data_IF_001772797454
#
_entry.id   IF_001772797454
#
_cell.length_a   1.000
_cell.length_b   1.000
_cell.length_c   1.000
_cell.angle_alpha   90.00
_cell.angle_beta   90.00
_cell.angle_gamma   90.00
#
_symmetry.space_group_name_H-M   'P 1'
#
loop_
_entity.id
_entity.type
_entity.pdbx_description
1 polymer ?
#
# COMPACT_ATOMS: atom_id res chain seq x y z
N UNK A 1 16.26 -6.42 12.26
CA UNK A 1 15.85 -4.68 11.56
C UNK A 1 14.52 -4.58 12.59
N UNK A 2 14.49 -3.65 13.15
CA UNK A 2 13.65 -3.41 13.96
C UNK A 2 12.45 -2.20 13.98
N UNK A 3 11.03 -2.70 14.15
CA UNK A 3 10.80 -1.49 12.86
C UNK A 3 9.36 -1.08 14.13
N UNK A 4 9.07 0.32 14.26
CA UNK A 4 8.00 1.15 14.98
C UNK A 4 7.26 0.66 14.51
N UNK A 5 5.49 0.61 14.64
CA UNK A 5 4.24 1.44 14.06
C UNK A 5 3.86 2.38 14.78
N UNK A 6 3.67 3.46 14.38
CA UNK A 6 2.99 4.20 15.35
C UNK A 6 1.76 4.38 14.78
N UNK A 7 0.75 3.78 15.67
CA UNK A 7 -0.89 3.87 14.72
C UNK A 7 -1.02 2.16 14.37
N UNK A 8 -1.93 1.68 15.05
CA UNK A 8 -2.76 0.20 14.70
C UNK A 8 -3.96 0.34 14.64
N UNK A 9 -4.21 1.64 13.32
CA UNK A 9 -5.16 1.62 12.20
C UNK A 9 -5.58 0.73 11.26
N UNK A 10 -6.12 0.80 10.00
CA UNK A 10 -6.01 -0.15 8.93
C UNK A 10 -5.06 -0.38 8.33
N UNK A 11 -4.06 0.58 8.02
CA UNK A 11 -2.91 0.92 7.46
C UNK A 11 -2.17 0.54 8.24
N UNK A 12 -1.72 1.02 9.38
CA UNK A 12 -0.54 0.43 10.46
C UNK A 12 -0.86 -0.85 11.06
N UNK A 13 -1.96 -1.24 10.65
CA UNK A 13 -2.46 -2.69 11.41
C UNK A 13 -1.99 -3.77 10.28
N UNK A 14 -1.95 -3.43 9.02
CA UNK A 14 -1.88 -4.33 7.86
C UNK A 14 -0.73 -4.48 7.89
N UNK A 15 0.40 -3.27 7.55
CA UNK A 15 1.77 -3.45 7.80
C UNK A 15 1.86 -4.14 8.85
N UNK A 16 1.63 -4.29 10.24
CA UNK A 16 2.17 -4.67 11.31
C UNK A 16 1.68 -6.66 11.12
N UNK A 17 0.50 -6.99 10.90
CA UNK A 17 0.31 -8.26 10.64
C UNK A 17 0.79 -8.47 8.90
N UNK A 18 1.42 -8.19 8.09
CA UNK A 18 2.03 -8.13 6.91
C UNK A 18 3.57 -8.85 7.13
N UNK A 19 4.16 -7.99 7.78
CA UNK A 19 5.59 -7.53 8.86
C UNK A 19 5.49 -9.27 9.41
N UNK A 20 4.52 -9.69 10.16
CA UNK A 20 4.64 -11.00 10.95
C UNK A 20 4.79 -12.39 10.32
N UNK A 21 4.04 -11.77 9.42
CA UNK A 21 3.65 -13.17 8.41
C UNK A 21 4.94 -13.18 7.46
N UNK A 22 5.85 -12.25 7.50
CA UNK A 22 7.13 -12.07 6.35
C UNK A 22 8.25 -12.77 7.12
N UNK A 23 9.25 -13.20 6.29
CA UNK A 23 10.62 -13.63 6.87
C UNK A 23 11.80 -12.73 7.49
N UNK A 24 11.71 -11.64 6.90
CA UNK A 24 12.78 -10.92 7.16
C UNK A 24 12.99 -10.03 8.32
N UNK A 25 11.75 -9.87 9.06
CA UNK A 25 11.61 -8.80 10.03
C UNK A 25 10.79 -10.02 11.30
N UNK A 26 11.54 -10.64 12.31
CA UNK A 26 11.17 -11.50 13.73
C UNK A 26 9.90 -10.34 14.14
N UNK A 27 8.75 -11.05 14.33
CA UNK A 27 7.74 -10.67 15.23
C UNK A 27 8.01 -10.09 16.41
N UNK A 28 9.13 -10.27 17.16
CA UNK A 28 9.92 -9.83 18.17
C UNK A 28 10.24 -8.77 18.06
N UNK A 29 10.90 -8.54 16.71
CA UNK A 29 11.67 -7.11 15.98
C UNK A 29 10.32 -6.00 16.02
N UNK A 30 8.83 -6.07 15.96
CA UNK A 30 8.21 -5.37 15.58
C UNK A 30 7.02 -4.73 17.16
N UNK A 31 7.59 -3.41 17.01
CA UNK A 31 6.69 -2.28 17.83
C UNK A 31 5.62 -1.47 17.21
N UNK A 32 4.35 -2.17 18.04
CA UNK A 32 3.07 -1.25 17.26
C UNK A 32 2.40 -0.36 18.61
N UNK A 33 2.40 0.92 18.66
CA UNK A 33 1.89 1.83 19.38
C UNK A 33 0.61 2.61 19.01
N UNK A 34 -0.28 2.57 19.96
CA UNK A 34 -1.83 2.70 19.75
C UNK A 34 -2.71 3.38 20.97
N UNK A 35 -3.01 4.42 20.80
CA UNK A 35 -3.71 4.95 22.00
C UNK A 35 -4.92 4.43 22.22
N UNK A 36 -5.56 3.23 21.66
CA UNK A 36 -6.75 2.24 21.66
C UNK A 36 -6.02 0.79 22.27
N UNK A 37 -6.26 0.23 23.54
CA UNK A 37 -5.74 -1.10 23.72
C UNK A 37 -6.52 -2.26 22.65
N UNK A 38 -7.70 -2.18 22.72
CA UNK A 38 -8.37 -3.17 22.06
C UNK A 38 -7.76 -3.72 20.33
N UNK A 39 -7.42 -2.46 19.89
CA UNK A 39 -6.29 -2.71 18.28
C UNK A 39 -4.96 -3.74 19.10
N UNK A 40 -4.71 -3.10 19.83
CA UNK A 40 -3.18 -3.49 20.11
C UNK A 40 -3.47 -5.25 20.93
N UNK A 41 -4.72 -5.46 21.24
CA UNK A 41 -4.81 -6.63 22.27
C UNK A 41 -5.09 -7.57 20.69
N UNK A 42 -5.97 -7.45 19.87
CA UNK A 42 -6.29 -7.97 19.18
C UNK A 42 -4.72 -8.55 18.16
N UNK A 43 -4.22 -7.80 17.95
CA UNK A 43 -3.14 -7.75 16.91
C UNK A 43 -1.95 -8.71 18.16
N UNK A 44 -1.91 -8.29 19.01
CA UNK A 44 -0.92 -9.38 20.21
C UNK A 44 -2.04 -10.61 20.03
N UNK A 45 -3.17 -10.92 20.46
CA UNK A 45 -4.03 -12.26 20.04
C UNK A 45 -3.29 -12.97 18.98
N UNK A 46 -3.62 -12.22 17.78
CA UNK A 46 -2.97 -13.35 16.33
C UNK A 46 -1.45 -13.10 16.27
N UNK A 47 -0.97 -12.20 17.00
CA UNK A 47 0.51 -12.40 17.04
C UNK A 47 1.62 -12.37 18.21
N UNK A 48 1.25 -13.38 19.30
CA UNK A 48 1.99 -12.85 20.75
C UNK A 48 3.21 -12.29 20.95
N UNK A 49 4.01 -12.62 20.04
CA UNK A 49 5.59 -12.06 19.64
C UNK A 49 5.76 -10.73 19.47
N UNK A 50 4.41 -9.86 18.61
CA UNK A 50 4.54 -8.60 18.74
C UNK A 50 4.83 -7.88 19.78
N UNK A 51 6.02 -6.50 20.09
CA UNK A 51 5.90 -5.26 21.18
C UNK A 51 4.59 -4.89 20.94
N UNK A 52 4.13 -4.66 21.86
CA UNK A 52 2.36 -2.98 21.53
C UNK A 52 2.31 -2.54 22.94
N UNK A 53 2.50 -0.83 22.85
CA UNK A 53 2.28 -0.44 24.19
C UNK A 53 1.37 0.82 23.75
N UNK A 54 0.75 1.60 24.84
CA UNK A 54 0.22 2.71 24.15
C UNK A 54 1.54 4.39 24.00
N UNK A 55 2.20 4.01 24.62
CA UNK A 55 3.32 5.07 24.65
C UNK A 55 4.20 4.95 23.01
N UNK A 56 4.17 5.99 22.23
CA UNK A 56 4.79 6.50 20.91
C UNK A 56 6.32 6.14 21.34
N UNK A 57 6.86 7.14 22.66
CA UNK A 57 7.96 6.93 22.54
C UNK A 57 8.66 5.70 23.03
N UNK A 58 8.29 4.57 24.03
CA UNK A 58 8.61 3.28 24.25
C UNK A 58 8.74 2.74 22.83
N UNK A 59 7.65 2.79 21.88
CA UNK A 59 7.72 1.97 20.57
C UNK A 59 9.13 2.46 19.99
N UNK A 60 9.52 3.02 19.96
CA UNK A 60 10.51 4.13 18.74
C UNK A 60 12.27 4.11 19.79
N UNK A 61 12.05 3.64 20.79
CA UNK A 61 12.99 3.65 21.57
C UNK A 61 14.27 2.85 21.11
N UNK A 62 14.29 1.40 20.82
CA UNK A 62 14.98 0.59 19.89
C UNK A 62 14.95 0.10 18.77
N UNK A 63 14.12 0.74 18.00
CA UNK A 63 13.38 0.85 16.31
C UNK A 63 14.59 1.45 15.83
N UNK A 64 15.03 0.89 14.06
CA UNK A 64 15.64 0.94 13.26
C UNK A 64 15.13 1.83 12.32
N UNK A 65 13.83 1.50 12.24
CA UNK A 65 12.85 2.53 11.36
C UNK A 65 11.70 2.45 12.10
N UNK A 66 11.10 3.88 12.36
CA UNK A 66 9.72 4.42 12.71
C UNK A 66 8.95 4.66 11.43
N UNK A 67 7.98 3.82 11.57
CA UNK A 67 6.84 4.18 10.49
C UNK A 67 5.54 4.65 10.92
N UNK A 68 5.30 5.71 10.37
CA UNK A 68 4.07 6.90 10.96
C UNK A 68 2.73 6.49 10.21
N UNK A 69 1.95 5.39 10.70
CA UNK A 69 0.88 5.25 9.96
C UNK A 69 -0.49 6.01 10.73
N UNK A 70 -0.48 7.34 11.24
CA UNK A 70 -1.65 8.08 11.80
C UNK A 70 -2.73 8.54 10.78
N UNK A 71 -3.28 9.54 11.21
CA UNK A 71 -3.95 10.27 10.18
C UNK A 71 -3.39 11.35 10.10
N UNK A 72 -3.61 12.26 8.94
CA UNK A 72 -2.53 13.03 8.24
C UNK A 72 -2.27 14.48 9.49
N UNK A 73 -3.58 14.93 10.08
CA UNK A 73 -3.75 16.07 11.40
C UNK A 73 -3.16 15.88 12.63
N UNK A 74 -2.65 14.46 12.74
CA UNK A 74 -1.44 14.01 14.61
C UNK A 74 -0.30 13.83 13.75
N UNK A 75 -0.01 13.79 12.36
CA UNK A 75 1.28 13.80 11.86
C UNK A 75 2.74 14.48 12.84
N UNK A 76 2.21 15.65 12.91
CA UNK A 76 3.22 16.86 13.72
C UNK A 76 3.30 16.67 15.44
N UNK A 77 1.83 16.42 15.92
CA UNK A 77 1.74 15.91 17.25
C UNK A 77 2.77 15.04 17.52
N UNK A 78 2.36 13.96 16.77
CA UNK A 78 3.34 12.47 16.94
C UNK A 78 4.56 13.05 16.99
N UNK A 79 5.35 13.52 15.85
CA UNK A 79 6.38 13.88 16.15
C UNK A 79 7.18 15.01 16.80
N UNK A 80 6.55 15.55 17.20
CA UNK A 80 6.92 16.71 18.52
C UNK A 80 6.85 15.45 19.66
N UNK A 81 6.16 14.70 19.58
CA UNK A 81 6.43 13.96 20.87
C UNK A 81 7.35 12.98 21.14
N UNK A 82 7.86 12.09 19.79
CA UNK A 82 9.03 10.93 19.52
C UNK A 82 10.52 11.57 19.44
N UNK A 83 10.33 13.36 18.64
CA UNK A 83 11.19 13.69 18.49
C UNK A 83 12.85 13.61 19.29
N UNK A 84 12.38 14.09 20.28
CA UNK A 84 13.52 13.76 21.82
C UNK A 84 13.82 12.62 21.37
N UNK A 85 13.08 11.90 21.79
CA UNK A 85 13.75 9.91 21.51
C UNK A 85 14.04 9.89 20.43
N UNK A 86 14.06 9.92 19.71
CA UNK A 86 15.14 9.77 18.35
C UNK A 86 16.37 9.79 17.94
N UNK A 87 16.89 8.96 17.81
CA UNK A 87 18.85 8.70 17.47
C UNK A 87 18.86 9.08 16.22
N UNK A 88 19.20 10.16 15.37
CA UNK A 88 19.27 10.49 13.88
C UNK A 88 20.66 9.60 13.47
N UNK A 89 21.61 9.24 14.14
CA UNK A 89 22.76 8.52 13.59
C UNK A 89 22.35 7.13 13.02
N UNK A 90 21.10 6.46 13.71
CA UNK A 90 20.76 5.25 13.14
C UNK A 90 19.17 4.80 12.96
N UNK A 91 19.07 5.23 13.48
CA UNK A 91 16.85 5.58 12.84
C UNK A 91 16.48 6.17 11.56
N UNK A 92 16.01 5.79 10.77
CA UNK A 92 15.23 5.87 10.17
C UNK A 92 13.68 6.48 10.32
N UNK A 93 13.31 7.45 9.64
CA UNK A 93 11.58 7.59 9.57
C UNK A 93 11.12 7.74 8.39
N UNK A 94 10.00 6.92 8.49
CA UNK A 94 9.11 6.99 6.99
C UNK A 94 7.79 7.00 7.68
N UNK A 95 6.65 7.39 6.90
CA UNK A 95 5.27 8.00 6.74
C UNK A 95 4.74 7.36 6.01
N UNK A 96 3.45 6.72 6.33
CA UNK A 96 2.60 6.09 5.33
C UNK A 96 1.25 6.90 5.11
N UNK A 97 1.91 8.30 5.42
CA UNK A 97 0.68 9.39 5.65
C UNK A 97 0.62 9.86 4.16
N UNK A 98 -0.95 9.60 3.54
CA UNK A 98 -1.29 10.02 2.25
C UNK A 98 -0.82 11.84 2.50
N UNK A 99 -0.50 12.52 1.02
CA UNK A 99 -0.56 13.84 1.23
C UNK A 99 0.73 14.24 1.78
N UNK A 100 1.42 14.21 2.47
CA UNK A 100 3.25 14.32 3.16
C UNK A 100 4.13 14.55 1.68
N UNK A 101 5.09 15.15 1.52
CA UNK A 101 6.13 15.27 0.90
C UNK A 101 7.39 15.20 1.90
N UNK A 102 8.67 14.98 1.07
CA UNK A 102 9.70 14.65 1.96
C UNK A 102 10.11 15.71 2.86
N UNK A 103 9.83 16.99 2.22
CA UNK A 103 10.34 18.30 2.67
C UNK A 103 9.75 18.99 3.77
N UNK A 104 8.46 18.70 3.65
CA UNK A 104 7.09 18.94 5.04
C UNK A 104 7.87 17.92 5.87
N UNK A 105 7.92 16.62 5.94
CA UNK A 105 8.48 15.78 6.53
C UNK A 105 9.64 16.06 7.33
N UNK A 106 10.64 16.18 6.60
CA UNK A 106 12.27 17.10 6.79
C UNK A 106 11.77 18.08 7.66
N UNK A 107 11.01 18.71 7.97
CA UNK A 107 10.62 20.14 8.25
C UNK A 107 10.39 20.08 9.98
N UNK A 108 8.99 18.97 9.89
CA UNK A 108 8.92 18.60 10.88
C UNK A 108 10.30 17.95 12.01
N UNK A 109 10.76 16.76 11.11
CA UNK A 109 11.77 16.18 11.76
C UNK A 109 13.29 17.24 12.22
N UNK A 110 13.09 18.39 11.59
CA UNK A 110 14.50 18.74 11.98
C UNK A 110 14.54 19.01 13.35
N UNK A 111 16.01 19.00 13.89
CA UNK A 111 16.54 18.58 15.63
C UNK A 111 18.22 19.27 15.44
N UNK A 112 17.90 20.71 15.98
CA UNK A 112 19.78 21.28 15.64
C UNK A 112 19.95 21.20 14.87
N UNK A 113 19.82 21.43 13.37
CA UNK A 113 20.48 21.50 12.18
C UNK A 113 20.37 19.52 11.68
N UNK A 114 20.02 18.84 12.25
CA UNK A 114 20.19 17.33 12.25
C UNK A 114 18.73 16.57 11.58
N UNK A 115 19.08 16.07 10.50
CA UNK A 115 17.53 14.90 10.12
C UNK A 115 18.05 13.74 10.04
N UNK A 116 17.35 12.31 9.77
CA UNK A 116 17.36 11.19 9.83
C UNK A 116 17.35 11.04 8.08
N UNK A 117 17.57 9.70 8.19
CA UNK A 117 17.24 8.82 7.04
C UNK A 117 15.29 8.83 6.92
N UNK A 118 14.67 9.62 5.33
CA UNK A 118 13.65 9.72 5.87
C UNK A 118 12.85 9.53 4.84
N UNK A 119 12.03 8.47 4.68
CA UNK A 119 10.46 7.97 3.64
C UNK A 119 9.73 8.19 3.74
N UNK A 120 9.07 8.06 2.36
CA UNK A 120 7.57 8.22 2.47
C UNK A 120 7.09 6.75 1.88
N UNK A 121 6.36 6.31 2.06
CA UNK A 121 5.85 4.93 2.17
C UNK A 121 4.36 4.58 1.41
N UNK A 122 3.99 4.16 0.42
CA UNK A 122 2.81 4.56 -0.38
C UNK A 122 2.24 2.68 -0.30
N UNK A 123 1.79 2.27 0.41
CA UNK A 123 0.96 0.65 0.17
C UNK A 123 -0.12 0.95 -0.33
N UNK A 124 -0.60 -0.24 -0.58
CA UNK A 124 -2.14 -0.06 -0.41
C UNK A 124 -3.00 -1.28 0.00
N UNK A 125 -4.38 -1.53 0.07
CA UNK A 125 -5.03 -2.25 0.94
C UNK A 125 -4.58 -3.53 1.03
N UNK A 126 -3.97 -4.41 -0.28
CA UNK A 126 -4.00 -5.60 -0.32
C UNK A 126 -2.49 -6.01 0.39
N UNK A 127 -1.73 -5.04 1.03
CA UNK A 127 -0.73 -5.38 1.81
C UNK A 127 -1.11 -6.32 3.12
N UNK A 128 -2.37 -6.20 3.63
CA UNK A 128 -2.95 -7.13 4.09
C UNK A 128 -2.91 -8.61 4.02
N UNK A 129 -3.12 -9.15 2.87
CA UNK A 129 -2.68 -10.19 1.60
C UNK A 129 -1.64 -10.71 1.09
N UNK A 130 -0.49 -9.63 1.32
CA UNK A 130 0.66 -10.15 1.17
C UNK A 130 0.65 -9.35 -0.45
N UNK A 131 0.01 -8.90 -0.64
CA UNK A 131 -0.03 -8.10 -2.62
C UNK A 131 -0.07 -6.97 -2.90
N UNK A 132 0.49 -6.08 -1.53
CA UNK A 132 0.51 -4.48 -2.15
C UNK A 132 1.41 -4.09 -3.55
N UNK A 133 1.39 -3.12 -3.83
CA UNK A 133 2.56 -2.55 -4.55
C UNK A 133 2.57 -1.23 -3.77
N UNK A 134 3.82 -0.86 -3.74
CA UNK A 134 4.01 -0.28 -2.63
C UNK A 134 5.31 0.51 -3.40
N UNK A 135 4.83 1.99 -3.26
CA UNK A 135 6.16 3.00 -3.80
C UNK A 135 6.84 3.62 -2.32
N UNK A 136 7.82 3.90 -2.76
CA UNK A 136 9.01 4.48 -1.19
C UNK A 136 9.81 5.81 -2.52
N UNK A 137 9.68 6.59 -1.56
CA UNK A 137 10.60 7.80 -1.54
C UNK A 137 11.78 7.98 -0.83
N UNK A 138 12.72 8.24 -0.74
CA UNK A 138 13.65 8.09 -0.04
C UNK A 138 14.65 9.45 -0.32
N UNK A 139 14.90 10.06 0.72
CA UNK A 139 15.62 11.15 1.38
C UNK A 139 16.95 11.10 2.45
N UNK A 140 18.67 11.02 1.95
CA UNK A 140 19.16 11.29 3.09
C UNK A 140 19.77 9.69 3.70
N UNK A 141 19.16 9.01 3.11
CA UNK A 141 19.53 7.47 2.81
C UNK A 141 20.75 6.94 1.98
N UNK A 142 21.19 5.97 2.82
CA UNK A 142 22.08 4.92 2.04
C UNK A 142 21.42 3.98 1.15
N UNK A 143 22.38 3.56 0.29
CA UNK A 143 21.81 2.63 -0.70
C UNK A 143 21.30 1.52 0.11
N UNK A 144 21.99 0.74 0.64
CA UNK A 144 21.65 -0.18 1.82
C UNK A 144 20.82 -0.04 2.86
N UNK A 145 20.14 0.97 3.01
CA UNK A 145 18.78 1.06 3.67
C UNK A 145 17.83 1.38 2.59
N UNK A 146 18.02 1.92 1.38
CA UNK A 146 17.43 1.51 0.95
C UNK A 146 16.68 0.19 0.26
N UNK A 147 17.78 -0.53 -0.16
CA UNK A 147 17.52 -1.92 -0.67
C UNK A 147 16.84 -2.62 0.63
N UNK A 148 17.39 -2.66 1.84
CA UNK A 148 16.75 -3.40 2.91
C UNK A 148 15.47 -2.97 3.29
N UNK A 149 15.00 -1.94 2.67
CA UNK A 149 13.58 -1.33 2.91
C UNK A 149 12.98 -2.05 2.14
N UNK A 150 13.10 -1.58 0.65
CA UNK A 150 12.83 -2.18 -0.36
C UNK A 150 12.48 -4.09 -0.14
N UNK A 151 13.46 -4.84 0.11
CA UNK A 151 13.17 -6.38 0.35
C UNK A 151 12.31 -6.56 1.38
N UNK A 152 11.90 -5.87 2.57
CA UNK A 152 10.88 -5.66 3.17
C UNK A 152 9.51 -5.58 2.42
N UNK A 153 9.49 -4.45 1.96
CA UNK A 153 8.27 -4.56 1.70
C UNK A 153 7.55 -5.41 0.20
N UNK A 154 8.99 -5.84 -0.38
CA UNK A 154 8.54 -6.89 -1.69
C UNK A 154 8.27 -8.18 -1.16
N UNK A 155 8.20 -8.57 0.40
CA UNK A 155 7.72 -9.81 1.22
C UNK A 155 5.70 -9.57 1.25
N UNK A 156 5.82 -8.13 1.24
CA UNK A 156 4.37 -7.63 1.05
C UNK A 156 3.91 -7.41 -0.02
N UNK A 157 4.25 -7.89 -1.25
CA UNK A 157 3.93 -7.92 -2.30
C UNK A 157 4.92 -7.36 -3.45
N UNK A 158 4.83 -6.21 -4.00
CA UNK A 158 6.11 -5.36 -4.79
C UNK A 158 6.11 -3.92 -3.98
N UNK A 159 7.51 -3.83 -4.29
CA UNK A 159 7.86 -2.01 -3.44
C UNK A 159 8.66 -2.27 -4.88
N UNK A 160 8.87 -0.56 -5.14
CA UNK A 160 9.36 0.43 -6.07
C UNK A 160 9.81 1.59 -5.25
N UNK A 161 11.37 1.69 -5.67
CA UNK A 161 11.59 2.96 -5.27
C UNK A 161 11.12 4.39 -6.67
N UNK A 162 10.63 5.27 -6.20
CA UNK A 162 9.94 6.35 -7.14
C UNK A 162 10.82 7.73 -6.61
N UNK A 163 10.72 8.60 -7.98
CA UNK A 163 10.91 10.17 -7.59
C UNK A 163 9.78 10.59 -7.09
N UNK A 164 10.04 11.43 -6.16
CA UNK A 164 8.38 12.03 -5.18
C UNK A 164 7.64 12.73 -6.15
N UNK A 165 8.18 12.86 -7.27
CA UNK A 165 7.21 13.95 -8.03
C UNK A 165 6.04 12.97 -9.34
N UNK A 166 6.73 11.61 -9.42
CA UNK A 166 6.11 10.26 -9.65
C UNK A 166 5.21 10.02 -8.34
N UNK A 167 4.55 10.30 -7.36
CA UNK A 167 4.12 10.07 -6.05
C UNK A 167 2.65 10.03 -6.35
N UNK A 168 1.95 10.95 -6.77
CA UNK A 168 0.69 11.62 -6.99
C UNK A 168 -0.20 10.15 -8.21
N UNK A 169 0.52 10.25 -9.27
CA UNK A 169 0.24 9.22 -9.97
C UNK A 169 0.22 7.47 -9.55
N UNK A 170 1.43 7.41 -9.10
CA UNK A 170 1.94 6.29 -8.47
C UNK A 170 0.41 5.95 -7.40
N UNK A 171 0.38 6.95 -6.49
CA UNK A 171 -0.61 6.67 -5.89
C UNK A 171 -2.62 6.39 -6.62
N UNK A 172 -2.94 7.06 -7.57
CA UNK A 172 -3.77 6.88 -8.26
C UNK A 172 -3.69 5.44 -8.63
N UNK A 173 -2.68 5.32 -9.62
CA UNK A 173 -2.78 3.58 -9.73
C UNK A 173 -2.73 2.68 -8.81
N UNK A 174 -2.04 2.97 -8.08
CA UNK A 174 -2.34 1.57 -6.91
C UNK A 174 -3.06 1.80 -5.34
N UNK A 175 -2.99 2.79 -4.90
CA UNK A 175 -3.75 2.71 -3.82
C UNK A 175 -5.23 3.52 -3.92
N UNK A 176 -5.64 4.29 -4.95
CA UNK A 176 -6.60 4.55 -5.26
C UNK A 176 -7.38 3.12 -6.75
N UNK A 177 -6.55 3.15 -7.18
CA UNK A 177 -6.70 1.93 -8.41
C UNK A 177 -7.54 0.48 -8.02
N UNK A 178 -7.19 0.11 -6.50
CA UNK A 178 -7.33 -1.34 -5.88
C UNK A 178 -9.16 -0.94 -5.89
N UNK A 179 -9.41 0.19 -5.33
CA UNK A 179 -10.95 0.62 -5.50
C UNK A 179 -12.00 0.63 -6.76
N UNK A 180 -11.15 0.99 -8.42
CA UNK A 180 -11.37 1.28 -9.11
C UNK A 180 -11.50 -0.45 -9.80
N UNK A 181 -10.82 -1.29 -9.16
CA UNK A 181 -10.63 -2.70 -9.57
C UNK A 181 -12.02 -3.34 -8.80
N UNK A 182 -12.14 -3.16 -7.72
CA UNK A 182 -13.50 -3.29 -6.96
C UNK A 182 -14.63 -2.84 -7.52
N UNK A 183 -14.41 -1.61 -8.15
CA UNK A 183 -15.77 -1.11 -8.71
C UNK A 183 -15.76 -2.01 -10.23
N UNK A 184 -14.98 -2.43 -11.03
CA UNK A 184 -14.83 -2.91 -12.24
C UNK A 184 -15.81 -4.76 -11.52
N UNK A 185 -15.13 -5.51 -10.34
CA UNK A 185 -15.83 -6.49 -9.90
C UNK A 185 -17.22 -6.41 -9.62
N UNK A 186 -17.45 -5.64 -8.96
CA UNK A 186 -19.00 -4.99 -8.87
C UNK A 186 -20.00 -5.19 -10.01
N UNK A 187 -19.46 -4.02 -10.84
CA UNK A 187 -19.97 -4.57 -12.17
C UNK A 187 -20.00 -5.39 -13.09
N UNK A 188 -19.30 -6.18 -13.17
CA UNK A 188 -18.96 -7.83 -13.97
C UNK A 188 -20.35 -8.53 -13.00
N UNK A 189 -20.06 -8.65 -11.74
CA UNK A 189 -21.24 -9.11 -11.14
C UNK A 189 -22.31 -9.07 -11.12
N UNK A 190 -22.71 -7.63 -11.22
CA UNK A 190 -24.44 -7.47 -11.58
C UNK A 190 -24.64 -7.90 -13.02
N UNK A 191 -23.58 -7.19 -13.89
CA UNK A 191 -24.26 -8.05 -15.05
C UNK A 191 -24.35 -9.24 -14.90
N UNK A 192 -23.41 -10.35 -14.38
CA UNK A 192 -23.38 -11.52 -14.32
C UNK A 192 -24.86 -12.25 -13.68
N UNK A 193 -25.63 -11.49 -12.44
CA UNK A 193 -26.63 -11.81 -11.98
C UNK A 193 -27.73 -11.26 -13.05
N UNK A 194 -27.72 -10.29 -13.82
CA UNK A 194 -28.44 -9.65 -14.81
C UNK A 194 -28.76 -10.78 -16.02
N UNK A 195 -27.48 -11.92 -16.35
CA UNK A 195 -27.80 -12.82 -17.71
C UNK A 195 -27.96 -13.93 -16.39
N UNK A 196 -28.60 -14.02 -15.01
CA UNK A 196 -29.10 -15.20 -14.43
C UNK A 196 -28.13 -16.20 -13.90
N UNK A 197 -26.94 -15.83 -13.93
CA UNK A 197 -26.10 -16.06 -12.44
C UNK A 197 -26.18 -15.87 -11.14
N UNK A 198 -25.66 -16.68 -10.47
CA UNK A 198 -26.73 -16.81 -9.12
C UNK A 198 -25.03 -15.56 -8.26
N UNK A 199 -25.59 -15.06 -7.50
CA UNK A 199 -24.15 -13.39 -6.80
C UNK A 199 -22.92 -13.62 -6.79
N UNK A 200 -23.02 -15.20 -5.62
CA UNK A 200 -22.07 -16.17 -5.42
C UNK A 200 -20.93 -16.34 -5.92
N UNK A 201 -22.14 -16.80 -7.32
CA UNK A 201 -21.05 -17.91 -8.61
C UNK A 201 -20.06 -16.55 -9.20
N UNK A 202 -21.31 -15.03 -9.71
CA UNK A 202 -20.63 -14.57 -10.42
C UNK A 202 -19.37 -13.83 -9.87
N UNK A 203 -19.60 -13.59 -8.36
CA UNK A 203 -18.54 -13.12 -7.50
C UNK A 203 -17.23 -14.44 -7.87
N UNK A 204 -17.08 -15.81 -7.43
CA UNK A 204 -15.93 -16.16 -8.03
C UNK A 204 -15.67 -16.56 -9.23
N UNK A 205 -16.70 -16.36 -10.75
CA UNK A 205 -16.48 -16.23 -11.95
C UNK A 205 -15.74 -15.02 -11.89
N UNK A 206 -15.61 -14.24 -11.89
CA UNK A 206 -15.47 -12.70 -11.72
C UNK A 206 -13.45 -12.35 -11.56
N UNK A 207 -13.62 -13.03 -10.00
CA UNK A 207 -12.45 -12.73 -9.20
C UNK A 207 -11.56 -13.92 -10.00
N UNK A 208 -11.57 -15.13 -10.36
CA UNK A 208 -10.93 -16.16 -10.84
C UNK A 208 -10.52 -15.59 -12.74
N UNK A 209 -11.64 -14.93 -13.31
CA UNK A 209 -11.13 -14.20 -14.33
C UNK A 209 -10.18 -13.68 -14.19
N UNK A 210 -10.09 -12.28 -13.41
CA UNK A 210 -9.16 -11.46 -13.29
C UNK A 210 -7.61 -11.81 -12.52
N UNK A 211 -7.82 -12.36 -12.39
CA UNK A 211 -6.85 -13.17 -11.75
C UNK A 211 -5.99 -14.06 -12.93
N UNK A 212 -6.54 -14.57 -13.69
CA UNK A 212 -6.30 -15.17 -15.00
C UNK A 212 -5.57 -14.40 -15.91
N UNK A 213 -6.13 -13.22 -15.85
CA UNK A 213 -6.04 -12.58 -17.00
C UNK A 213 -4.47 -11.57 -16.56
N UNK A 214 -4.31 -11.48 -15.22
CA UNK A 214 -2.76 -10.89 -14.89
C UNK A 214 -2.25 -11.65 -15.01
N UNK A 215 -2.08 -12.87 -14.83
CA UNK A 215 -0.96 -14.08 -14.88
C UNK A 215 -1.19 -13.97 -15.94
N UNK A 216 -2.07 -14.24 -17.04
CA UNK A 216 -1.21 -13.86 -18.47
C UNK A 216 -0.53 -12.97 -18.79
N UNK A 217 -1.27 -11.88 -18.87
CA UNK A 217 0.14 -10.69 -18.90
C UNK A 217 1.16 -10.66 -17.95
N UNK A 218 1.89 -11.30 -16.78
CA UNK A 218 2.46 -11.38 -16.33
C UNK A 218 3.64 -12.29 -16.91
N UNK A 219 2.84 -13.51 -17.26
CA UNK A 219 3.50 -14.68 -18.29
C UNK A 219 4.16 -14.51 -19.60
N UNK A 220 3.51 -13.60 -20.28
CA UNK A 220 3.49 -13.61 -21.63
C UNK A 220 4.58 -12.10 -22.02
N UNK A 221 4.90 -11.00 -20.54
CA UNK A 221 4.92 -9.84 -21.17
C UNK A 221 4.35 -9.13 -22.47
N UNK A 222 3.57 -9.62 -23.03
CA UNK A 222 2.71 -9.20 -23.87
C UNK A 222 2.16 -7.18 -23.71
N UNK A 223 2.10 -6.77 -24.55
CA UNK A 223 0.90 -5.65 -24.85
C UNK A 223 -0.75 -6.11 -24.66
N UNK A 224 -1.16 -5.68 -23.45
CA UNK A 224 -2.84 -6.05 -23.16
C UNK A 224 -3.54 -6.13 -24.52
N UNK A 225 -3.34 -5.17 -25.50
CA UNK A 225 -3.99 -5.63 -26.64
C UNK A 225 -3.58 -6.48 -27.38
N UNK A 226 -2.47 -7.15 -27.57
CA UNK A 226 -2.16 -8.23 -28.25
C UNK A 226 -2.88 -9.14 -27.49
N UNK A 227 -2.98 -9.59 -26.26
CA UNK A 227 -3.90 -10.44 -25.38
C UNK A 227 -5.60 -10.33 -25.52
N UNK A 228 -5.96 -9.31 -25.69
CA UNK A 228 -6.97 -9.16 -26.26
C UNK A 228 -7.55 -9.71 -27.96
N UNK A 229 -6.77 -9.38 -28.41
CA UNK A 229 -7.01 -10.12 -30.10
C UNK A 229 -6.87 -11.36 -29.95
N UNK A 230 -6.26 -12.01 -29.27
CA UNK A 230 -5.63 -13.42 -28.44
C UNK A 230 -6.70 -14.34 -28.41
N UNK A 231 -7.89 -13.52 -28.05
CA UNK A 231 -9.34 -13.84 -27.38
C UNK A 231 -10.76 -13.25 -27.99
N UNK A 232 -10.04 -12.22 -28.79
CA UNK A 232 -11.33 -12.05 -30.13
C UNK A 232 -10.95 -12.95 -31.51
N UNK A 233 -12.54 -13.64 -31.72
CA UNK A 233 -12.50 -13.78 -32.75
C UNK A 233 -13.31 -12.73 -34.02
N UNK A 234 -13.39 -13.03 -35.50
CA UNK A 234 -14.21 -12.53 -36.13
C UNK A 234 -15.64 -12.82 -36.05
N UNK A 235 -16.68 -11.69 -35.84
CA UNK A 235 -18.20 -11.80 -35.46
C UNK A 235 -18.38 -12.79 -34.25
N UNK A 236 -17.22 -12.65 -33.31
CA UNK A 236 -17.32 -13.57 -32.12
C UNK A 236 -18.17 -12.50 -30.50
N UNK A 237 -18.36 -13.39 -29.47
CA UNK A 237 -18.96 -12.60 -28.16
C UNK A 237 -18.19 -11.69 -27.50
N UNK A 238 -17.02 -12.07 -27.65
CA UNK A 238 -15.86 -10.95 -27.27
C UNK A 238 -15.87 -10.04 -27.90
N UNK A 239 -15.82 -9.59 -29.29
CA UNK A 239 -15.74 -8.49 -29.64
C UNK A 239 -16.88 -7.29 -29.50
N UNK A 240 -18.02 -8.26 -29.72
CA UNK A 240 -19.17 -7.41 -29.52
C UNK A 240 -19.12 -6.89 -28.10
N UNK A 241 -18.59 -7.68 -27.19
CA UNK A 241 -18.96 -7.33 -25.74
C UNK A 241 -17.48 -5.76 -25.60
N UNK A 242 -16.68 -6.05 -25.90
CA UNK A 242 -15.89 -5.19 -25.91
C UNK A 242 -16.21 -3.57 -26.91
N UNK A 243 -16.66 -3.87 -27.79
CA UNK A 243 -17.39 -2.63 -28.77
C UNK A 243 -18.19 -1.87 -27.77
N UNK A 244 -19.32 -2.52 -26.94
CA UNK A 244 -20.94 -1.95 -26.25
C UNK A 244 -19.81 -1.51 -24.76
N UNK A 245 -18.74 -2.27 -24.52
CA UNK A 245 -18.24 -1.52 -23.14
C UNK A 245 -17.67 -0.22 -23.52
N UNK A 246 -16.71 -0.06 -24.93
CA UNK A 246 -16.06 0.90 -25.18
C UNK A 246 -17.23 2.12 -25.65
N UNK A 247 -18.39 1.78 -26.49
CA UNK A 247 -19.54 2.82 -26.79
C UNK A 247 -20.29 3.51 -25.69
N UNK A 248 -19.84 2.80 -24.39
CA UNK A 248 -20.31 3.15 -23.24
C UNK A 248 -19.75 4.08 -22.42
N UNK A 249 -17.85 4.35 -22.97
CA UNK A 249 -16.92 5.18 -22.63
C UNK A 249 -15.95 4.52 -21.56
N UNK A 250 -15.70 3.20 -21.39
CA UNK A 250 -15.10 2.49 -20.79
C UNK A 250 -13.66 3.18 -20.49
N UNK A 251 -12.96 3.06 -21.48
CA UNK A 251 -11.73 3.69 -21.30
C UNK A 251 -11.96 4.94 -20.67
N UNK A 252 -12.23 5.92 -21.36
CA UNK A 252 -12.63 7.30 -20.94
C UNK A 252 -12.80 7.63 -19.59
N UNK A 253 -13.85 6.69 -18.54
CA UNK A 253 -14.17 6.30 -17.50
C UNK A 253 -13.03 5.92 -16.29
N UNK A 254 -11.91 5.49 -16.69
CA UNK A 254 -11.32 4.49 -15.86
C UNK A 254 -9.73 5.55 -15.93
N UNK A 255 -9.54 6.31 -17.79
CA UNK A 255 -8.57 7.28 -17.58
C UNK A 255 -9.02 8.42 -16.56
N UNK A 256 -10.32 8.89 -16.81
CA UNK A 256 -10.83 10.42 -15.73
C UNK A 256 -10.55 10.00 -14.13
N UNK A 257 -11.08 8.80 -14.06
CA UNK A 257 -11.26 8.20 -12.27
C UNK A 257 -9.66 8.39 -11.82
N UNK A 258 -8.41 8.44 -12.65
CA UNK A 258 -7.18 8.00 -12.33
C UNK A 258 -6.83 9.82 -12.45
N UNK A 259 -6.85 10.47 -13.64
CA UNK A 259 -7.05 12.07 -13.28
C UNK A 259 -7.29 12.64 -12.04
N UNK A 260 -8.71 12.27 -12.44
CA UNK A 260 -9.75 12.87 -10.65
C UNK A 260 -8.92 12.70 -9.15
N UNK A 261 -8.45 11.57 -8.75
CA UNK A 261 -7.73 11.30 -7.81
C UNK A 261 -6.04 11.32 -7.98
N UNK A 262 -5.48 12.65 -8.67
CA UNK A 262 -4.33 12.98 -8.52
C UNK A 262 -4.76 14.82 -8.29
N UNK A 263 -5.75 15.14 -8.48
CA UNK A 263 -5.66 16.64 -8.24
C UNK A 263 -6.17 16.58 -6.76
N UNK A 264 -5.66 17.43 -5.98
CA UNK A 264 -5.98 17.99 -4.66
C UNK A 264 -6.72 19.12 -4.83
#
# INVERSE_FOLDING_TARGET
MKIAIIGAGNMGGALARGLAQGSLVQTSDIYVSNPSTAKLEALKGEYPNINTTTSNCDAVATADVVVLAVKPWKVEQVLDEIKPHLDYSRQAVASMVGGLDIEQLSAWLEKGGALPATYLIMPNTAIAVMQSMTFIVSARSTAEQDCALVDIFNELGKAMLIEQSAMPAATSLASCGIAYAFRYIRAAMEGGVELGVRADDAKHIVMQTLRGAVEVLAASDAHPEAEIDRVTTPGGLTIRGLNAMEAAGFTHSVIEGLRASTKR
#
